data_IF_803515653363
#
_entry.id   IF_803515653363
#
_cell.length_a   1.000
_cell.length_b   1.000
_cell.length_c   1.000
_cell.angle_alpha   90.00
_cell.angle_beta   90.00
_cell.angle_gamma   90.00
#
_symmetry.space_group_name_H-M   'P 1'
#
loop_
_entity.id
_entity.type
_entity.pdbx_description
1 polymer ?
#
# COMPACT_ATOMS: atom_id res chain seq x y z
N UNK A 1 22.38 16.41 -17.92
CA UNK A 1 22.67 16.86 -16.76
C UNK A 1 21.19 15.82 -15.53
N UNK A 2 21.40 14.87 -15.26
CA UNK A 2 20.43 15.05 -14.46
C UNK A 2 21.16 14.40 -13.07
N UNK A 3 20.90 15.89 -12.13
CA UNK A 3 21.25 16.01 -10.52
C UNK A 3 20.18 14.90 -9.91
N UNK A 4 21.27 13.79 -9.55
CA UNK A 4 20.92 12.55 -8.21
C UNK A 4 21.65 13.26 -7.24
N UNK A 5 20.75 14.28 -6.49
CA UNK A 5 20.69 15.24 -5.56
C UNK A 5 21.29 13.88 -4.17
N UNK A 6 22.61 13.71 -3.87
CA UNK A 6 23.08 13.00 -2.94
C UNK A 6 22.51 14.18 -1.54
N UNK A 7 21.28 13.74 -0.95
CA UNK A 7 21.06 14.35 0.45
C UNK A 7 21.95 13.77 1.52
N UNK A 8 22.88 14.35 2.22
CA UNK A 8 23.53 13.89 3.57
C UNK A 8 22.13 14.92 4.41
N UNK A 9 21.43 13.24 5.31
CA UNK A 9 20.87 14.33 5.88
C UNK A 9 20.75 12.65 7.25
N UNK A 10 20.81 13.01 8.15
CA UNK A 10 20.36 12.61 9.44
C UNK A 10 18.90 12.74 9.96
N UNK A 11 18.71 11.67 10.20
CA UNK A 11 16.65 11.79 10.00
C UNK A 11 15.80 11.94 9.33
N UNK A 12 15.74 11.74 7.79
CA UNK A 12 14.94 11.75 6.94
C UNK A 12 13.87 11.07 7.01
N UNK A 13 12.18 11.35 7.09
CA UNK A 13 11.25 10.61 7.04
C UNK A 13 11.19 10.26 5.63
N UNK A 14 11.20 9.14 4.86
CA UNK A 14 10.66 8.77 3.11
C UNK A 14 9.22 8.45 3.47
N UNK A 15 8.76 8.71 1.67
CA UNK A 15 7.52 8.13 1.75
C UNK A 15 7.46 7.34 0.35
N UNK A 16 6.82 6.00 0.67
CA UNK A 16 6.63 5.24 -0.68
C UNK A 16 4.84 5.15 -0.82
N UNK A 17 4.86 5.48 -1.95
CA UNK A 17 3.75 5.78 -2.80
C UNK A 17 3.57 3.89 -3.75
N UNK A 18 2.83 3.65 -3.81
CA UNK A 18 2.57 2.21 -5.09
C UNK A 18 1.22 2.30 -5.68
N UNK A 19 0.52 2.09 -7.13
CA UNK A 19 -0.22 1.85 -7.26
C UNK A 19 -0.50 0.73 -7.33
N UNK A 20 -1.13 -0.37 -6.58
CA UNK A 20 -1.41 -1.87 -6.70
C UNK A 20 -2.22 -2.56 -8.34
N UNK A 21 -2.80 -1.48 -8.53
CA UNK A 21 -4.03 -1.95 -9.97
C UNK A 21 -4.21 -0.35 -10.11
N UNK A 22 -4.76 -0.57 -11.68
CA UNK A 22 -5.61 1.17 -12.46
C UNK A 22 -6.44 0.50 -13.21
N UNK A 23 -7.60 1.43 -12.87
CA UNK A 23 -8.67 1.25 -13.40
C UNK A 23 -9.73 0.14 -13.21
N UNK A 24 -10.06 -0.83 -14.36
CA UNK A 24 -10.79 -1.35 -14.42
C UNK A 24 -10.80 -2.85 -13.78
N UNK A 25 -9.52 -3.34 -13.08
CA UNK A 25 -8.70 -4.38 -12.28
C UNK A 25 -8.99 -3.92 -10.72
N UNK A 26 -9.73 -2.70 -10.67
CA UNK A 26 -9.94 -2.35 -8.82
C UNK A 26 -8.70 -1.80 -8.56
N UNK A 27 -9.42 -0.63 -7.74
CA UNK A 27 -8.32 0.11 -6.91
C UNK A 27 -7.78 -0.25 -6.27
N UNK A 28 -6.37 0.03 -5.93
CA UNK A 28 -5.71 -0.56 -4.86
C UNK A 28 -4.60 0.20 -4.55
N UNK A 29 -3.75 0.80 -3.27
CA UNK A 29 -2.82 1.29 -3.58
C UNK A 29 -2.18 1.32 -1.83
N UNK A 30 -0.95 1.50 -1.84
CA UNK A 30 0.15 1.06 -0.93
C UNK A 30 0.90 2.46 -1.01
N UNK A 31 0.73 3.16 0.87
CA UNK A 31 1.25 4.21 0.83
C UNK A 31 1.96 3.78 2.75
N UNK A 32 3.17 4.05 2.00
CA UNK A 32 4.42 3.73 3.44
C UNK A 32 5.12 5.30 3.52
N UNK A 33 4.92 5.14 5.01
CA UNK A 33 5.99 6.37 5.67
C UNK A 33 7.05 5.87 6.63
N UNK A 34 8.67 6.27 6.02
CA UNK A 34 9.60 5.56 7.02
C UNK A 34 9.74 6.51 7.71
N UNK A 35 10.28 6.76 9.07
CA UNK A 35 10.21 7.72 9.82
C UNK A 35 11.61 8.09 9.95
N UNK A 36 12.79 8.82 11.00
CA UNK A 36 14.11 9.07 11.46
C UNK A 36 14.63 7.38 11.48
N UNK A 37 13.88 6.83 12.21
CA UNK A 37 14.49 5.62 12.92
C UNK A 37 14.54 4.86 12.54
N UNK A 38 14.07 4.72 11.25
CA UNK A 38 13.89 3.42 9.71
C UNK A 38 12.52 2.94 10.40
N UNK A 39 11.89 3.37 11.36
CA UNK A 39 10.48 2.35 11.48
C UNK A 39 9.66 3.05 10.11
N UNK A 40 8.87 1.47 9.81
CA UNK A 40 7.98 1.98 8.72
C UNK A 40 6.32 1.58 9.11
N UNK A 41 5.28 2.50 8.52
CA UNK A 41 4.60 2.32 8.94
C UNK A 41 3.69 2.66 7.75
N UNK A 42 2.68 1.93 7.40
CA UNK A 42 2.08 1.48 5.87
C UNK A 42 0.06 1.27 6.12
N UNK A 43 -0.25 1.75 5.30
CA UNK A 43 -1.94 1.45 5.03
C UNK A 43 -2.02 1.02 3.76
N UNK A 44 -2.91 0.11 3.77
CA UNK A 44 -3.98 0.11 2.03
C UNK A 44 -4.73 0.92 2.03
N UNK A 45 -5.13 1.83 0.92
CA UNK A 45 -6.16 2.28 0.25
C UNK A 45 -6.73 1.96 -0.72
N UNK A 46 -8.06 1.40 -0.66
CA UNK A 46 -9.11 0.72 -1.39
C UNK A 46 -8.92 -0.75 -1.40
N UNK A 47 -9.97 -1.65 -1.95
CA UNK A 47 -9.33 -3.51 -1.64
C UNK A 47 -10.40 -3.56 -2.99
N UNK A 48 -10.01 -3.06 -3.98
CA UNK A 48 -10.28 -3.30 -5.11
C UNK A 48 -9.88 -4.57 -5.95
N UNK A 49 -8.46 -4.67 -5.53
CA UNK A 49 -7.83 -5.51 -6.05
C UNK A 49 -8.43 -7.07 -5.40
N UNK A 50 -8.23 -8.26 -6.12
CA UNK A 50 -7.91 -9.80 -4.98
C UNK A 50 -7.09 -9.82 -4.71
N UNK A 51 -6.91 -10.55 -3.31
CA UNK A 51 -6.15 -11.05 -2.23
C UNK A 51 -5.34 -11.64 -2.98
N UNK A 52 -5.07 -12.39 -4.02
CA UNK A 52 -4.42 -13.07 -4.56
C UNK A 52 -3.65 -12.29 -5.44
N UNK A 53 -3.79 -10.88 -5.79
CA UNK A 53 -3.28 -9.75 -6.70
C UNK A 53 -2.46 -9.07 -5.79
N UNK A 54 -3.13 -8.94 -4.44
CA UNK A 54 -2.56 -7.96 -3.31
C UNK A 54 -0.74 -8.76 -3.22
N UNK A 55 -1.20 -10.01 -2.89
CA UNK A 55 -0.18 -10.87 -2.07
C UNK A 55 1.02 -10.89 -3.01
N UNK A 56 0.79 -11.09 -4.68
CA UNK A 56 1.67 -11.11 -5.44
C UNK A 56 2.53 -9.72 -5.75
N UNK A 57 1.62 -8.49 -5.57
CA UNK A 57 2.45 -7.21 -5.60
C UNK A 57 3.01 -7.02 -4.27
N UNK A 58 2.62 -7.31 -3.46
CA UNK A 58 3.58 -7.20 -2.09
C UNK A 58 4.38 -7.81 -2.30
N UNK A 59 4.71 -9.36 -2.59
CA UNK A 59 5.73 -9.88 -2.47
C UNK A 59 7.20 -9.20 -3.65
N UNK A 60 6.28 -8.85 -5.04
CA UNK A 60 7.18 -8.43 -6.10
C UNK A 60 7.57 -7.07 -5.54
N UNK A 61 7.14 -6.86 -4.62
CA UNK A 61 8.19 -5.38 -3.52
C UNK A 61 9.27 -5.45 -2.75
N UNK A 62 9.14 -6.85 -2.24
CA UNK A 62 9.40 -7.18 -0.85
C UNK A 62 8.88 -6.81 0.32
N UNK A 63 7.30 -6.92 0.37
CA UNK A 63 6.40 -6.91 1.37
C UNK A 63 5.30 -8.21 1.45
N UNK A 64 4.74 -8.02 2.82
CA UNK A 64 3.61 -9.11 2.98
C UNK A 64 2.52 -8.33 3.33
N UNK A 65 1.56 -9.07 4.00
CA UNK A 65 0.58 -8.65 4.94
C UNK A 65 1.03 -8.25 6.15
N UNK A 66 1.89 -8.56 6.98
CA UNK A 66 2.50 -7.43 8.18
C UNK A 66 3.22 -6.40 7.61
N UNK A 67 2.83 -5.71 6.39
CA UNK A 67 4.13 -4.53 6.14
C UNK A 67 2.98 -3.56 6.00
N UNK A 68 1.62 -3.30 6.50
CA UNK A 68 0.37 -2.61 6.42
C UNK A 68 -0.48 -2.91 7.81
N UNK A 69 -1.19 -1.78 8.53
CA UNK A 69 -1.73 -1.89 9.67
C UNK A 69 -3.41 -1.41 9.35
N UNK A 70 -3.67 -1.25 8.30
CA UNK A 70 -5.30 -0.75 7.95
C UNK A 70 -5.69 -0.59 6.48
N UNK A 71 -7.01 -0.72 6.36
CA UNK A 71 -7.59 -0.35 5.10
C UNK A 71 -7.89 0.96 4.68
N UNK A 72 -7.87 1.95 4.13
CA UNK A 72 -8.51 3.10 4.44
C UNK A 72 -9.99 3.24 3.04
N UNK A 73 -11.00 2.85 3.04
CA UNK A 73 -12.00 2.88 1.81
C UNK A 73 -12.74 4.37 1.47
N UNK A 74 -12.24 4.80 0.18
CA UNK A 74 -12.69 5.97 -0.12
C UNK A 74 -13.94 6.47 -0.20
N UNK A 75 -14.27 5.57 -1.04
CA UNK A 75 -16.43 5.31 -1.60
C UNK A 75 -16.13 3.66 -1.67
N UNK A 76 -17.84 3.86 -2.06
CA UNK A 76 -18.29 2.14 -1.88
C UNK A 76 -18.81 2.17 -3.65
N UNK A 77 -18.13 2.63 -4.32
CA UNK A 77 -18.24 2.08 -5.61
C UNK A 77 -17.62 0.72 -5.83
N UNK A 78 -17.68 -0.04 -6.98
CA UNK A 78 -17.39 -1.45 -6.77
C UNK A 78 -16.05 -1.93 -7.63
N UNK A 79 -15.11 -0.49 -8.11
CA UNK A 79 -13.75 -0.96 -8.47
C UNK A 79 -12.99 -0.41 -7.11
N UNK A 80 -13.38 0.00 -5.90
CA UNK A 80 -12.67 -0.08 -5.16
C UNK A 80 -13.30 -0.72 -3.65
N UNK A 81 -14.13 -1.43 -3.79
CA UNK A 81 -14.63 -2.34 -2.79
C UNK A 81 -14.54 -3.73 -3.01
N UNK A 82 -14.36 -4.15 -4.54
CA UNK A 82 -14.86 -5.18 -5.09
C UNK A 82 -14.52 -6.41 -3.93
N UNK A 83 -13.31 -6.48 -3.12
CA UNK A 83 -12.88 -7.45 -2.45
C UNK A 83 -12.88 -6.86 -1.17
N UNK A 84 -13.34 -6.10 -0.48
CA UNK A 84 -13.31 -5.43 0.39
C UNK A 84 -13.88 -7.12 1.98
N UNK A 85 -15.01 -7.77 1.28
CA UNK A 85 -15.12 -9.14 2.28
C UNK A 85 -14.44 -10.01 2.39
N UNK A 86 -13.46 -9.90 1.38
CA UNK A 86 -12.27 -11.07 1.33
C UNK A 86 -11.16 -10.44 2.20
N UNK A 87 -11.07 -9.20 2.33
CA UNK A 87 -9.74 -8.66 3.34
C UNK A 87 -10.32 -8.56 4.66
N UNK A 88 -11.34 -8.31 4.71
CA UNK A 88 -12.27 -8.45 6.24
C UNK A 88 -12.05 -9.68 6.38
N UNK A 89 -12.46 -11.28 6.33
CA UNK A 89 -12.54 -12.05 6.45
C UNK A 89 -11.30 -12.78 6.51
N UNK A 90 -10.10 -12.33 5.81
CA UNK A 90 -8.62 -12.74 5.74
C UNK A 90 -7.98 -12.10 6.56
N UNK A 91 -7.50 -11.17 6.12
CA UNK A 91 -6.46 -10.05 6.58
C UNK A 91 -6.63 -9.20 8.16
N UNK A 92 -8.25 -9.11 9.02
CA UNK A 92 -8.41 -9.03 10.19
C UNK A 92 -8.07 -7.71 10.86
N UNK A 93 -7.52 -6.93 9.36
CA UNK A 93 -7.50 -5.30 9.74
C UNK A 93 -8.54 -4.40 9.68
N UNK A 94 -8.82 -3.21 10.93
CA UNK A 94 -9.18 -2.63 10.72
C UNK A 94 -9.32 -1.62 9.14
#
# INVERSE_FOLDING_TARGET
MNKNRTDKTGGITMLRFMSLSSGSCGNCYYLERTDADGQRHAILIDAGVSLRRLKQVLMSNGLDYNSFSAVLVTHDHMDHIRSLASYCKRLQKP
#
